data_IF_374316568064
#
_entry.id   IF_374316568064
#
_cell.length_a   1.000
_cell.length_b   1.000
_cell.length_c   1.000
_cell.angle_alpha   90.00
_cell.angle_beta   90.00
_cell.angle_gamma   90.00
#
_symmetry.space_group_name_H-M   'P 1'
#
loop_
_entity.id
_entity.type
_entity.pdbx_description
1 polymer ?
#
# COMPACT_ATOMS: atom_id res chain seq x y z
N UNK A 1 -17.46 15.46 -17.12
CA UNK A 1 -17.08 14.27 -16.40
C UNK A 1 -15.81 14.77 -15.31
N UNK A 2 -16.67 15.21 -14.04
CA UNK A 2 -15.73 15.22 -13.36
C UNK A 2 -14.38 13.80 -12.81
N UNK A 3 -12.94 13.94 -12.61
CA UNK A 3 -12.40 13.44 -12.70
C UNK A 3 -12.39 13.16 -11.30
N UNK A 4 -11.69 12.22 -10.19
CA UNK A 4 -11.82 12.43 -8.70
C UNK A 4 -10.07 12.05 -8.42
N UNK A 5 -9.09 12.61 -8.12
CA UNK A 5 -7.51 12.04 -8.41
C UNK A 5 -7.76 11.75 -6.82
N UNK A 6 -7.45 10.31 -6.07
CA UNK A 6 -7.04 10.10 -4.75
C UNK A 6 -5.66 9.65 -4.74
N UNK A 7 -4.87 9.71 -3.20
CA UNK A 7 -3.76 9.01 -3.42
C UNK A 7 -3.87 8.44 -2.28
N UNK A 8 -3.83 7.02 -2.58
CA UNK A 8 -4.32 6.27 -1.64
C UNK A 8 -3.86 5.71 -0.01
N UNK A 9 -2.00 6.29 -0.77
CA UNK A 9 -1.56 5.64 0.71
C UNK A 9 -1.67 7.40 1.65
N UNK A 10 -1.47 8.11 1.10
CA UNK A 10 -1.67 9.43 2.00
C UNK A 10 -2.94 9.65 3.09
N UNK A 11 -4.10 8.90 2.49
CA UNK A 11 -5.45 8.19 3.08
C UNK A 11 -4.99 7.47 4.35
N UNK A 12 -4.11 6.31 3.92
CA UNK A 12 -3.93 5.04 4.63
C UNK A 12 -2.87 5.59 6.29
N UNK A 13 -1.99 6.60 5.73
CA UNK A 13 -0.91 7.56 6.52
C UNK A 13 -2.26 8.20 7.41
N UNK A 14 -2.99 8.75 6.77
CA UNK A 14 -3.74 9.64 8.12
C UNK A 14 -4.56 8.69 8.55
N UNK A 15 -5.28 7.79 8.14
CA UNK A 15 -5.82 6.97 9.23
C UNK A 15 -4.88 6.01 10.42
N UNK A 16 -3.68 5.88 10.16
CA UNK A 16 -2.57 5.41 11.07
C UNK A 16 -2.22 6.68 12.00
N UNK A 17 -2.59 7.72 11.71
CA UNK A 17 -2.05 8.98 12.69
C UNK A 17 -3.18 9.17 13.48
N UNK A 18 -4.57 8.94 13.10
CA UNK A 18 -5.98 9.23 13.46
C UNK A 18 -6.38 7.44 14.64
N UNK A 19 -5.49 6.50 14.06
CA UNK A 19 -5.60 5.43 15.05
C UNK A 19 -4.28 5.34 16.47
N UNK A 20 -3.40 6.21 16.31
CA UNK A 20 -2.23 6.72 17.47
C UNK A 20 -2.82 7.93 18.14
N UNK A 21 -3.24 8.83 17.56
CA UNK A 21 -3.98 10.14 18.48
C UNK A 21 -4.87 9.08 19.28
N UNK A 22 -5.89 8.86 18.65
CA UNK A 22 -7.00 7.71 19.17
C UNK A 22 -6.24 6.67 20.98
N UNK A 23 -5.03 5.94 20.29
CA UNK A 23 -4.97 5.06 21.17
C UNK A 23 -3.80 6.46 22.42
N UNK A 24 -3.71 7.33 21.85
CA UNK A 24 -2.35 8.41 23.50
C UNK A 24 -3.79 8.84 24.02
N UNK A 25 -5.03 9.10 23.58
CA UNK A 25 -6.40 9.74 24.51
C UNK A 25 -6.64 8.65 25.03
N UNK A 26 -6.64 6.98 24.59
CA UNK A 26 -7.43 6.32 25.71
C UNK A 26 -6.33 6.14 26.62
N UNK A 27 -5.09 5.73 26.53
CA UNK A 27 -3.90 5.91 27.84
C UNK A 27 -4.12 7.11 28.71
N UNK A 28 -4.37 8.12 28.30
CA UNK A 28 -4.30 8.87 29.02
C UNK A 28 -5.92 9.24 29.72
N UNK A 29 -6.62 9.03 29.06
CA UNK A 29 -8.17 8.70 29.85
C UNK A 29 -7.84 7.43 31.10
N UNK A 30 -7.56 6.33 30.45
CA UNK A 30 -7.14 5.27 31.45
C UNK A 30 -6.47 5.44 32.82
N UNK A 31 -5.11 6.09 32.78
CA UNK A 31 -4.30 6.95 33.63
C UNK A 31 -5.18 8.01 34.04
N UNK A 32 -5.87 9.04 33.70
CA UNK A 32 -7.08 9.23 34.60
C UNK A 32 -8.32 8.91 35.70
N UNK A 33 -8.71 8.09 35.18
CA UNK A 33 -9.57 6.98 35.56
C UNK A 33 -9.51 7.19 37.15
N UNK A 34 -8.59 6.81 37.44
CA UNK A 34 -8.59 5.96 39.33
C UNK A 34 -9.04 7.41 39.74
N UNK A 35 -8.20 8.62 39.90
CA UNK A 35 -7.76 9.48 40.50
C UNK A 35 -9.29 10.35 40.16
N UNK A 36 -10.02 10.38 39.21
CA UNK A 36 -10.72 10.96 39.30
C UNK A 36 -12.00 10.42 39.43
N UNK A 37 -12.15 8.94 39.66
CA UNK A 37 -13.22 8.44 39.55
C UNK A 37 -13.92 7.99 41.45
N UNK A 38 -12.71 7.85 41.83
CA UNK A 38 -12.73 8.03 43.27
C UNK A 38 -12.00 9.13 44.38
N UNK A 39 -12.51 10.41 43.85
CA UNK A 39 -12.31 11.78 44.68
C UNK A 39 -12.73 11.21 46.02
N UNK A 40 -11.98 11.99 47.38
CA UNK A 40 -12.52 11.72 48.45
C UNK A 40 -13.18 12.56 49.30
N UNK A 41 -13.79 12.81 50.14
CA UNK A 41 -14.33 14.25 50.67
C UNK A 41 -13.30 14.87 51.05
N UNK A 42 -13.58 16.24 50.82
CA UNK A 42 -12.21 17.11 51.28
C UNK A 42 -12.87 17.05 52.73
N UNK A 43 -13.83 17.16 53.77
CA UNK A 43 -14.32 17.16 55.31
C UNK A 43 -15.56 16.10 55.45
N UNK A 44 -15.99 15.88 56.77
CA UNK A 44 -16.54 14.78 57.01
C UNK A 44 -18.32 15.23 56.96
N UNK A 45 -18.22 16.41 56.71
CA UNK A 45 -19.36 17.02 56.50
C UNK A 45 -20.42 16.73 55.20
N UNK A 46 -21.86 16.74 54.76
CA UNK A 46 -22.63 16.51 53.78
C UNK A 46 -22.27 17.05 52.77
N UNK A 47 -21.40 18.90 52.85
CA UNK A 47 -21.43 19.06 51.58
C UNK A 47 -20.34 18.79 50.70
N UNK A 48 -19.33 17.94 51.31
CA UNK A 48 -18.00 17.56 50.86
C UNK A 48 -18.43 16.42 50.38
N UNK A 49 -18.69 15.80 50.61
CA UNK A 49 -19.19 14.28 50.45
C UNK A 49 -20.01 14.43 49.45
N UNK A 50 -21.26 15.53 49.11
CA UNK A 50 -22.02 15.43 47.95
C UNK A 50 -21.26 16.31 46.91
N UNK A 51 -20.52 16.88 46.76
CA UNK A 51 -19.17 18.08 45.93
C UNK A 51 -18.68 16.32 45.27
N UNK A 52 -17.80 15.31 46.42
CA UNK A 52 -17.16 14.06 45.18
C UNK A 52 -17.63 13.40 45.12
N UNK A 53 -19.17 12.95 45.65
CA UNK A 53 -19.97 12.13 44.66
C UNK A 53 -20.35 12.53 43.49
N UNK A 54 -20.62 13.93 43.35
CA UNK A 54 -21.17 14.68 42.05
C UNK A 54 -19.56 14.43 40.76
N UNK A 55 -18.12 14.82 41.41
CA UNK A 55 -17.49 14.90 40.87
C UNK A 55 -16.82 13.05 40.35
N UNK A 56 -17.32 12.18 41.13
CA UNK A 56 -17.08 11.16 40.96
C UNK A 56 -18.22 10.32 39.65
N UNK A 57 -19.60 10.84 39.73
CA UNK A 57 -20.26 10.28 39.16
C UNK A 57 -20.17 11.20 37.55
N UNK A 58 -19.66 12.44 37.65
CA UNK A 58 -18.86 12.96 36.61
C UNK A 58 -18.03 12.62 35.86
N UNK A 59 -17.02 11.70 36.64
CA UNK A 59 -16.24 11.18 36.03
C UNK A 59 -16.09 9.41 35.50
N UNK A 60 -17.41 9.41 35.98
CA UNK A 60 -17.85 8.08 35.76
C UNK A 60 -18.54 7.96 33.99
N UNK A 61 -19.46 9.04 34.06
CA UNK A 61 -19.94 9.40 33.17
C UNK A 61 -19.36 9.38 31.49
N UNK A 62 -18.38 10.67 32.15
CA UNK A 62 -17.16 10.76 31.29
C UNK A 62 -16.22 9.53 30.50
N UNK A 63 -15.97 8.82 31.64
CA UNK A 63 -15.39 6.97 30.88
C UNK A 63 -16.40 6.66 30.43
N UNK A 64 -17.64 6.58 30.25
CA UNK A 64 -18.46 5.67 29.41
C UNK A 64 -18.31 7.01 28.20
N UNK A 65 -18.50 7.69 28.06
CA UNK A 65 -18.18 9.09 26.87
C UNK A 65 -17.52 8.19 26.10
N UNK A 66 -16.18 8.12 27.03
CA UNK A 66 -14.69 8.19 25.88
C UNK A 66 -14.79 6.86 25.60
N UNK A 67 -14.94 5.86 26.32
CA UNK A 67 -14.97 4.23 25.58
C UNK A 67 -16.04 4.62 23.85
N UNK A 68 -16.86 5.41 24.32
CA UNK A 68 -17.80 5.31 23.00
C UNK A 68 -17.47 6.13 21.73
N UNK A 69 -16.52 6.82 22.38
CA UNK A 69 -15.48 7.80 21.43
C UNK A 69 -14.37 7.39 20.69
N UNK A 70 -13.75 6.08 21.09
CA UNK A 70 -12.71 5.01 21.51
C UNK A 70 -13.16 4.20 20.22
N UNK A 71 -14.43 3.67 20.75
CA UNK A 71 -15.39 2.79 19.42
C UNK A 71 -15.52 2.95 18.59
N UNK A 72 -15.59 4.54 18.06
CA UNK A 72 -16.22 5.58 17.10
C UNK A 72 -15.06 5.76 16.41
N UNK A 73 -14.31 6.01 16.77
CA UNK A 73 -12.62 6.53 16.41
C UNK A 73 -12.18 4.97 15.33
N UNK A 74 -12.33 3.94 15.91
CA UNK A 74 -11.82 3.11 15.99
C UNK A 74 -12.33 2.31 14.21
N UNK A 75 -13.97 2.00 14.39
CA UNK A 75 -14.54 2.18 13.43
C UNK A 75 -14.50 3.35 12.23
N UNK A 76 -13.60 4.55 12.45
CA UNK A 76 -13.71 5.50 11.45
C UNK A 76 -12.61 5.61 10.81
N UNK A 77 -10.99 5.07 11.90
CA UNK A 77 -9.93 4.46 10.70
C UNK A 77 -10.34 3.29 10.27
N UNK A 78 -10.88 1.93 10.66
CA UNK A 78 -11.50 1.02 10.07
C UNK A 78 -11.62 1.40 8.46
N UNK A 79 -12.96 2.05 7.91
CA UNK A 79 -13.60 2.63 7.36
C UNK A 79 -12.63 3.25 6.27
N UNK A 80 -11.65 4.34 6.57
CA UNK A 80 -10.74 5.37 5.87
C UNK A 80 -10.00 3.93 5.44
N UNK A 81 -9.19 2.89 6.25
CA UNK A 81 -8.39 2.00 5.62
C UNK A 81 -9.08 1.26 4.67
N UNK A 82 -10.22 0.73 4.73
CA UNK A 82 -11.35 -0.03 3.69
C UNK A 82 -11.20 0.91 2.12
N UNK A 83 -11.44 1.85 2.24
CA UNK A 83 -11.20 3.30 1.50
C UNK A 83 -10.31 3.23 0.72
N UNK A 84 -9.11 3.76 1.58
CA UNK A 84 -7.59 3.04 1.02
C UNK A 84 -7.39 1.95 -0.09
N UNK A 85 -7.58 0.77 0.43
CA UNK A 85 -7.50 -0.41 -0.14
C UNK A 85 -8.49 -0.33 -1.25
N UNK A 86 -9.60 -0.16 -1.44
CA UNK A 86 -10.31 -0.22 -2.75
C UNK A 86 -9.95 0.58 -3.50
N UNK A 87 -9.85 2.14 -3.25
CA UNK A 87 -8.67 2.96 -4.28
C UNK A 87 -7.39 2.32 -4.86
N UNK A 88 -6.61 1.42 -4.46
CA UNK A 88 -5.62 1.30 -4.26
C UNK A 88 -6.13 -0.25 -5.31
N UNK A 89 -6.67 -1.05 -4.89
CA UNK A 89 -7.18 -2.28 -6.11
C UNK A 89 -7.60 -1.89 -7.42
N UNK A 90 -8.85 -0.90 -7.28
CA UNK A 90 -9.05 -0.45 -8.60
C UNK A 90 -7.77 0.09 -9.46
N UNK A 91 -6.71 0.91 -8.64
CA UNK A 91 -5.81 1.42 -9.72
C UNK A 91 -5.10 0.35 -9.93
N UNK A 92 -4.51 -0.62 -9.50
CA UNK A 92 -3.80 -1.88 -9.79
C UNK A 92 -4.75 -2.58 -10.77
N UNK A 93 -5.77 -2.64 -10.75
CA UNK A 93 -6.78 -3.73 -11.94
C UNK A 93 -7.20 -2.73 -13.20
N UNK A 94 -6.70 -1.38 -13.16
CA UNK A 94 -7.06 -0.76 -14.26
C UNK A 94 -5.94 -0.80 -14.71
N UNK A 95 -3.94 -0.89 -14.32
CA UNK A 95 -2.81 -1.42 -14.77
C UNK A 95 -2.73 -2.31 -15.51
N UNK A 96 -3.38 -3.44 -14.49
CA UNK A 96 -3.30 -4.95 -15.62
C UNK A 96 -4.23 -5.12 -16.56
N UNK A 97 -5.03 -4.23 -16.61
CA UNK A 97 -6.31 -4.28 -17.69
C UNK A 97 -5.47 -3.96 -18.91
N UNK A 98 -4.79 -2.31 -18.94
CA UNK A 98 -4.05 -1.88 -19.67
C UNK A 98 -3.05 -2.99 -20.29
N UNK A 99 -2.51 -3.33 -19.40
CA UNK A 99 -1.32 -4.54 -19.21
C UNK A 99 -1.31 -5.80 -20.65
N UNK A 100 -2.65 -6.22 -19.75
CA UNK A 100 -3.35 -7.35 -20.95
C UNK A 100 -3.79 -7.06 -21.92
N UNK A 101 -4.05 -5.76 -22.52
CA UNK A 101 -4.89 -4.95 -23.66
C UNK A 101 -3.52 -4.94 -24.60
N UNK A 102 -1.85 -4.28 -23.81
CA UNK A 102 -0.69 -4.30 -24.49
C UNK A 102 0.11 -5.73 -24.69
N UNK A 103 -0.55 -6.99 -24.12
CA UNK A 103 0.22 -8.22 -24.15
C UNK A 103 -0.55 -8.33 -25.55
N UNK A 104 -1.71 -8.31 -25.95
CA UNK A 104 -2.35 -9.14 -26.78
C UNK A 104 -2.27 -8.52 -27.75
N UNK A 105 -2.29 -7.21 -28.25
CA UNK A 105 -1.99 -6.36 -29.08
C UNK A 105 -0.57 -7.12 -29.91
N UNK A 106 0.18 -6.58 -29.09
CA UNK A 106 1.53 -7.15 -28.82
C UNK A 106 1.79 -8.60 -29.71
N UNK A 107 1.27 -9.69 -28.93
CA UNK A 107 0.92 -11.10 -29.85
C UNK A 107 0.16 -11.11 -31.14
N UNK A 108 -0.82 -10.31 -31.95
CA UNK A 108 -1.25 -10.30 -32.56
C UNK A 108 0.01 -9.71 -33.73
N UNK A 109 0.01 -8.49 -33.43
CA UNK A 109 1.59 -7.59 -34.38
C UNK A 109 2.45 -8.65 -34.52
N UNK A 110 3.20 -9.16 -32.95
CA UNK A 110 4.43 -10.39 -33.55
C UNK A 110 3.86 -11.74 -34.02
N UNK A 111 2.72 -11.98 -34.06
CA UNK A 111 2.51 -13.70 -34.54
C UNK A 111 2.71 -13.72 -35.62
N UNK A 112 2.91 -13.09 -37.37
CA UNK A 112 3.25 -13.64 -38.31
C UNK A 112 4.64 -13.55 -38.49
N UNK A 113 5.63 -12.61 -37.49
CA UNK A 113 6.94 -12.93 -37.95
C UNK A 113 7.76 -13.51 -36.84
N UNK A 114 6.85 -14.02 -35.62
CA UNK A 114 7.61 -15.18 -34.78
C UNK A 114 7.15 -16.46 -35.62
N UNK A 115 5.86 -16.91 -36.66
CA UNK A 115 5.96 -17.83 -37.22
C UNK A 115 7.17 -18.03 -38.45
N UNK A 116 7.23 -16.59 -39.16
CA UNK A 116 8.12 -16.97 -40.25
C UNK A 116 9.50 -16.96 -39.66
N UNK A 117 9.63 -15.84 -39.26
CA UNK A 117 11.37 -15.71 -38.69
C UNK A 117 11.63 -16.31 -37.15
N UNK A 118 11.06 -16.61 -36.31
CA UNK A 118 11.05 -16.92 -35.05
C UNK A 118 11.63 -15.70 -33.87
N UNK A 119 11.04 -14.01 -34.51
CA UNK A 119 11.47 -13.21 -33.83
C UNK A 119 10.77 -12.11 -33.93
N UNK A 120 10.04 -11.41 -32.57
CA UNK A 120 9.33 -10.78 -32.44
C UNK A 120 9.17 -9.42 -33.98
N UNK A 121 8.28 -9.35 -34.09
CA UNK A 121 8.53 -7.66 -35.14
C UNK A 121 8.97 -6.24 -34.65
N UNK A 122 8.15 -6.05 -33.23
CA UNK A 122 8.12 -5.26 -32.11
C UNK A 122 7.96 -6.04 -30.43
N UNK A 123 9.32 -5.61 -29.79
CA UNK A 123 9.60 -5.93 -28.40
C UNK A 123 11.22 -6.41 -28.32
N UNK A 124 11.82 -5.85 -26.73
CA UNK A 124 12.55 -6.33 -26.08
C UNK A 124 13.31 -7.65 -26.24
N UNK A 125 14.41 -7.73 -26.44
CA UNK A 125 14.69 -9.73 -26.19
C UNK A 125 14.83 -9.44 -24.57
N UNK A 126 14.77 -11.18 -24.16
CA UNK A 126 14.68 -11.47 -23.01
C UNK A 126 16.60 -11.49 -22.46
N UNK A 127 16.53 -11.17 -21.13
CA UNK A 127 17.77 -11.21 -20.61
C UNK A 127 18.17 -12.37 -20.20
N UNK A 128 18.96 -12.86 -20.01
CA UNK A 128 19.47 -14.20 -19.75
C UNK A 128 20.12 -14.03 -18.19
N UNK A 129 19.88 -15.29 -17.94
CA UNK A 129 19.41 -15.86 -16.44
C UNK A 129 20.82 -15.36 -15.75
N UNK A 130 20.97 -14.78 -14.43
CA UNK A 130 21.92 -14.25 -14.03
C UNK A 130 22.37 -15.65 -13.56
N UNK A 131 24.00 -15.87 -12.82
CA UNK A 131 24.58 -16.56 -12.85
C UNK A 131 24.83 -18.00 -13.63
N UNK A 132 24.14 -17.70 -14.84
CA UNK A 132 24.16 -18.96 -15.80
C UNK A 132 25.34 -18.68 -16.82
N UNK A 133 25.71 -17.33 -17.05
CA UNK A 133 26.39 -16.97 -18.13
C UNK A 133 25.10 -17.40 -19.39
N UNK A 134 24.01 -17.08 -19.69
CA UNK A 134 23.31 -17.35 -20.93
C UNK A 134 23.34 -15.97 -21.70
N UNK A 135 23.33 -16.68 -23.04
CA UNK A 135 23.02 -14.75 -23.87
C UNK A 135 21.78 -13.77 -23.78
N UNK A 136 21.63 -13.08 -23.64
CA UNK A 136 20.61 -12.17 -23.80
C UNK A 136 20.01 -12.56 -24.84
N UNK A 137 18.32 -12.64 -25.28
CA UNK A 137 17.28 -13.05 -26.71
C UNK A 137 17.81 -11.52 -27.48
N UNK A 138 17.50 -12.00 -28.44
CA UNK A 138 17.40 -10.87 -29.75
C UNK A 138 16.25 -9.95 -29.71
N UNK A 139 16.09 -8.84 -29.80
CA UNK A 139 15.27 -7.87 -29.74
C UNK A 139 14.33 -7.85 -31.43
N UNK A 140 13.22 -7.66 -30.93
CA UNK A 140 12.11 -6.88 -32.30
C UNK A 140 12.94 -6.88 -33.67
N UNK A 141 12.52 -7.23 -34.75
CA UNK A 141 13.21 -6.34 -36.40
C UNK A 141 13.16 -5.52 -36.37
N UNK A 142 12.06 -4.95 -36.60
CA UNK A 142 12.13 -3.43 -36.55
C UNK A 142 12.04 -2.57 -35.14
N UNK A 143 11.72 -2.55 -34.10
CA UNK A 143 11.88 -1.99 -32.86
C UNK A 143 11.79 -2.88 -32.10
N UNK A 144 12.72 -3.03 -31.32
CA UNK A 144 13.13 -3.49 -29.44
C UNK A 144 14.90 -3.90 -29.35
N UNK A 145 15.14 -3.39 -28.07
CA UNK A 145 16.84 -3.98 -27.97
C UNK A 145 16.84 -5.24 -27.41
N UNK A 146 18.22 -5.63 -27.99
CA UNK A 146 19.07 -6.98 -27.09
C UNK A 146 18.40 -7.10 -25.89
N UNK A 147 18.59 -8.42 -25.34
CA UNK A 147 18.63 -8.28 -23.71
C UNK A 147 19.90 -8.90 -23.50
N UNK A 148 19.74 -8.02 -22.64
CA UNK A 148 21.54 -8.44 -21.52
C UNK A 148 21.93 -9.62 -21.73
N UNK A 149 22.92 -10.17 -21.78
CA UNK A 149 23.45 -11.49 -21.03
C UNK A 149 23.96 -11.47 -19.28
N UNK A 150 23.28 -12.75 -19.77
CA UNK A 150 23.38 -12.98 -17.67
C UNK A 150 24.70 -13.09 -17.04
N UNK A 151 24.70 -12.89 -16.41
CA UNK A 151 26.36 -13.26 -15.11
C UNK A 151 26.92 -14.08 -15.15
N UNK A 152 28.15 -14.99 -15.71
CA UNK A 152 28.97 -15.95 -15.09
C UNK A 152 28.15 -16.39 -13.70
N UNK A 153 28.70 -17.72 -13.66
CA UNK A 153 28.86 -18.71 -11.77
C UNK A 153 29.87 -18.19 -11.48
N UNK A 154 30.63 -18.28 -10.76
CA UNK A 154 31.66 -18.12 -10.33
C UNK A 154 32.77 -18.55 -11.14
N UNK A 155 33.37 -18.07 -11.49
CA UNK A 155 35.06 -18.13 -12.57
C UNK A 155 34.20 -18.62 -13.98
N UNK A 156 33.49 -18.30 -14.13
CA UNK A 156 32.65 -18.15 -15.73
C UNK A 156 32.60 -17.19 -16.27
N UNK A 157 32.84 -16.66 -16.83
CA UNK A 157 32.17 -15.32 -18.07
C UNK A 157 30.63 -15.23 -17.88
N UNK A 158 29.98 -13.88 -18.16
CA UNK A 158 28.97 -13.85 -18.63
C UNK A 158 28.56 -13.79 -19.94
N UNK A 159 27.43 -13.89 -20.06
CA UNK A 159 26.47 -14.60 -21.57
C UNK A 159 26.74 -13.13 -22.61
N UNK A 160 27.03 -13.05 -23.62
CA UNK A 160 26.52 -11.98 -24.28
C UNK A 160 25.70 -11.40 -24.38
N UNK A 161 25.39 -10.16 -24.96
CA UNK A 161 23.93 -9.50 -25.08
C UNK A 161 23.21 -9.75 -26.37
N UNK A 162 21.80 -10.13 -26.62
CA UNK A 162 21.22 -10.15 -27.63
C UNK A 162 21.66 -8.91 -28.59
N UNK A 163 21.08 -9.50 -29.72
CA UNK A 163 21.21 -8.41 -31.22
C UNK A 163 19.69 -7.52 -30.85
N UNK A 164 20.20 -6.41 -31.15
CA UNK A 164 18.42 -4.86 -31.62
C UNK A 164 18.03 -5.42 -32.38
N UNK A 165 17.29 -4.71 -32.57
CA UNK A 165 16.42 -4.94 -33.45
C UNK A 165 16.96 -3.05 -34.72
N UNK A 166 16.33 -3.09 -35.70
CA UNK A 166 16.26 -1.72 -36.61
C UNK A 166 16.65 -0.31 -36.05
N UNK A 167 15.28 -0.50 -35.01
CA UNK A 167 15.42 0.69 -34.27
C UNK A 167 15.52 0.36 -32.64
N UNK A 168 16.60 0.05 -32.41
CA UNK A 168 17.13 -0.24 -30.89
C UNK A 168 18.65 -0.17 -30.59
N UNK A 169 18.97 -0.17 -29.41
CA UNK A 169 19.99 -0.56 -28.58
C UNK A 169 20.69 -1.85 -27.93
#
# INVERSE_FOLDING_TARGET
>A
MSFVSVAPEVVATAASDLARIGSSIDAVNAAAAGATTTVLAAGADEVSAAIAALFGTHAQEYQAISTRISALNERFVALLTAGSNSYAASESASVSWLQAVEQDVLGLVNAPSQYWFGRPLIGNGADGVAGTGQAGGAGGILWGNGGAGGSGAVGQSGGAGGSAGLLGM
#
